data_IF_751275512605
#
_entry.id   IF_751275512605
#
_cell.length_a   1.000
_cell.length_b   1.000
_cell.length_c   1.000
_cell.angle_alpha   90.00
_cell.angle_beta   90.00
_cell.angle_gamma   90.00
#
_symmetry.space_group_name_H-M   'P 1'
#
loop_
_entity.id
_entity.type
_entity.pdbx_description
1 polymer ?
#
# COMPACT_ATOMS: atom_id res chain seq x y z
N UNK A 1 8.93 -16.44 19.14
CA UNK A 1 7.73 -15.29 19.01
C UNK A 1 8.74 -13.93 18.41
N UNK A 2 9.22 -14.34 16.80
CA UNK A 2 9.89 -12.79 15.85
C UNK A 2 9.10 -12.11 15.29
N UNK A 3 7.60 -11.81 15.72
CA UNK A 3 6.31 -11.74 14.97
C UNK A 3 6.67 -10.33 14.10
N UNK A 4 7.66 -9.48 14.34
CA UNK A 4 7.54 -8.31 13.72
C UNK A 4 7.99 -7.96 12.34
N UNK A 5 8.58 -9.28 11.96
CA UNK A 5 9.48 -9.37 10.23
C UNK A 5 8.14 -10.23 9.57
N UNK A 6 7.48 -10.95 10.03
CA UNK A 6 6.79 -11.46 9.75
C UNK A 6 5.16 -11.02 9.15
N UNK A 7 4.71 -9.60 10.48
CA UNK A 7 3.95 -9.09 10.70
C UNK A 7 4.20 -7.97 9.26
N UNK A 8 5.27 -7.63 9.45
CA UNK A 8 5.77 -6.42 8.11
C UNK A 8 5.31 -7.09 6.74
N UNK A 9 6.02 -8.43 6.81
CA UNK A 9 5.59 -9.27 5.07
C UNK A 9 4.07 -9.26 4.68
N UNK A 10 3.39 -9.65 5.97
CA UNK A 10 2.05 -10.10 5.36
C UNK A 10 1.37 -8.60 5.45
N UNK A 11 1.51 -7.56 6.01
CA UNK A 11 1.19 -5.89 5.62
C UNK A 11 1.52 -5.43 4.52
N UNK A 12 2.71 -5.60 4.33
CA UNK A 12 3.18 -5.27 2.97
C UNK A 12 2.59 -6.11 1.85
N UNK A 13 2.06 -7.33 1.69
CA UNK A 13 1.49 -8.28 0.37
C UNK A 13 0.14 -7.67 0.68
N UNK A 14 -0.37 -7.16 1.72
CA UNK A 14 -1.98 -6.80 1.72
C UNK A 14 -2.22 -5.54 1.20
N UNK A 15 -0.98 -4.80 1.76
CA UNK A 15 -1.01 -3.52 0.37
C UNK A 15 -0.58 -3.55 -0.47
N UNK A 16 -0.17 -4.37 -1.40
CA UNK A 16 0.12 -4.77 -2.71
C UNK A 16 -0.90 -4.91 -3.29
N UNK A 17 -2.00 -5.67 -2.80
CA UNK A 17 -2.99 -6.60 -3.39
C UNK A 17 -4.35 -5.58 -2.91
N UNK A 18 -4.03 -4.70 -2.03
CA UNK A 18 -4.95 -3.35 -2.53
C UNK A 18 -4.84 -2.22 -3.50
N UNK A 19 -3.35 -2.12 -3.49
CA UNK A 19 -2.85 -1.14 -4.28
C UNK A 19 -3.23 -1.68 -5.75
N UNK A 20 -3.44 -3.13 -5.77
CA UNK A 20 -3.16 -3.46 -7.33
C UNK A 20 -4.99 -3.24 -7.57
N UNK A 21 -5.94 -3.73 -6.79
CA UNK A 21 -7.07 -3.38 -6.89
C UNK A 21 -7.70 -1.96 -7.14
N UNK A 22 -6.91 -1.06 -6.67
CA UNK A 22 -7.52 0.20 -6.77
C UNK A 22 -6.88 1.06 -8.21
N UNK A 23 -5.66 0.32 -8.45
CA UNK A 23 -4.91 0.80 -9.85
C UNK A 23 -5.80 0.16 -10.79
N UNK A 24 -6.16 -1.14 -10.95
CA UNK A 24 -7.45 -1.83 -11.88
C UNK A 24 -8.59 -0.89 -12.08
N UNK A 25 -9.26 -0.65 -10.80
CA UNK A 25 -10.39 -0.06 -10.40
C UNK A 25 -11.10 1.26 -11.20
N UNK A 26 -9.13 2.19 -10.94
CA UNK A 26 -9.36 3.82 -11.20
C UNK A 26 -9.66 4.33 -12.98
N UNK A 27 -9.61 3.03 -13.67
CA UNK A 27 -10.10 3.83 -15.28
C UNK A 27 -11.30 3.48 -15.77
N UNK A 28 -12.07 2.51 -14.60
CA UNK A 28 -13.34 2.73 -14.86
C UNK A 28 -14.10 3.31 -13.98
N UNK A 29 -13.43 4.63 -13.33
CA UNK A 29 -14.41 5.42 -12.52
C UNK A 29 -14.73 6.57 -13.93
N UNK A 30 -15.74 7.24 -13.71
CA UNK A 30 -16.15 8.19 -14.15
C UNK A 30 -15.17 9.82 -13.73
N UNK A 31 -14.36 10.20 -14.84
CA UNK A 31 -13.92 11.17 -14.89
C UNK A 31 -14.29 12.38 -14.02
N UNK A 32 -12.99 13.33 -13.30
CA UNK A 32 -13.50 14.03 -12.36
C UNK A 32 -14.48 13.61 -11.19
N UNK A 33 -15.03 12.55 -11.21
CA UNK A 33 -15.81 11.79 -9.88
C UNK A 33 -15.16 12.15 -8.74
N UNK A 34 -15.99 12.58 -7.48
CA UNK A 34 -15.88 12.24 -6.46
C UNK A 34 -15.00 10.78 -6.35
N UNK A 35 -15.46 9.99 -6.56
CA UNK A 35 -14.63 8.50 -6.51
C UNK A 35 -13.68 8.40 -7.16
N UNK A 36 -13.34 9.23 -7.68
CA UNK A 36 -11.92 9.14 -9.07
C UNK A 36 -10.63 9.60 -8.05
N UNK A 37 -11.08 10.73 -7.37
CA UNK A 37 -10.50 11.71 -6.54
C UNK A 37 -10.12 10.79 -4.98
N UNK A 38 -10.94 10.05 -4.91
CA UNK A 38 -11.00 9.43 -3.33
C UNK A 38 -10.07 7.98 -4.10
N UNK A 39 -10.35 7.53 -4.80
CA UNK A 39 -9.67 6.44 -4.97
C UNK A 39 -8.01 6.75 -5.72
N UNK A 40 -7.61 7.69 -6.11
CA UNK A 40 -6.25 8.59 -6.30
C UNK A 40 -5.71 8.29 -5.20
N UNK A 41 -6.64 9.18 -3.90
CA UNK A 41 -5.81 9.73 -2.52
C UNK A 41 -5.87 8.06 -2.15
N UNK A 42 -6.76 6.85 -1.91
CA UNK A 42 -5.73 6.09 -1.22
C UNK A 42 -4.88 5.01 -2.11
N UNK A 43 -4.42 5.46 -3.75
CA UNK A 43 -3.44 5.00 -4.14
C UNK A 43 -2.24 5.53 -3.55
N UNK A 44 -2.42 6.51 -3.39
CA UNK A 44 -1.09 7.77 -2.88
C UNK A 44 -0.91 7.24 -1.46
N UNK A 45 -1.87 7.08 -0.58
CA UNK A 45 -2.11 6.90 1.06
C UNK A 45 -1.11 5.02 1.42
N UNK A 46 -1.75 4.19 0.24
CA UNK A 46 -1.25 2.52 0.04
C UNK A 46 0.04 3.08 -0.22
N UNK A 47 0.78 3.72 -0.81
CA UNK A 47 2.07 3.81 -2.05
C UNK A 47 3.02 4.10 -0.59
N UNK A 48 2.76 4.76 0.09
CA UNK A 48 3.53 6.01 1.53
C UNK A 48 3.58 4.67 2.40
N UNK A 49 2.60 3.82 2.76
CA UNK A 49 2.27 3.32 3.67
C UNK A 49 3.41 1.80 3.41
N UNK A 50 3.37 1.36 2.33
CA UNK A 50 4.19 0.56 1.75
C UNK A 50 5.90 0.94 1.49
N UNK A 51 6.41 2.28 1.34
CA UNK A 51 7.60 2.76 1.25
C UNK A 51 7.94 2.92 2.99
N UNK A 52 7.03 3.14 3.84
CA UNK A 52 7.14 3.04 5.14
C UNK A 52 7.63 1.78 5.74
N UNK A 53 6.74 1.06 5.50
CA UNK A 53 7.31 -1.11 5.76
C UNK A 53 8.56 -1.19 5.26
N UNK A 54 8.68 -0.44 3.91
CA UNK A 54 10.21 -1.00 3.46
C UNK A 54 11.14 -0.64 3.88
N UNK A 55 10.91 0.40 4.28
CA UNK A 55 11.91 1.22 5.54
C UNK A 55 12.08 0.37 6.95
N UNK A 56 11.26 0.26 7.35
CA UNK A 56 11.24 -0.31 8.62
C UNK A 56 11.86 -2.19 8.50
N UNK A 57 11.94 -2.32 7.39
CA UNK A 57 12.11 -3.81 6.47
C UNK A 57 14.00 -3.67 6.77
N UNK A 58 14.29 -2.32 5.93
CA UNK A 58 15.42 -2.38 6.20
C UNK A 58 16.51 -2.14 7.22
N UNK A 59 16.00 -1.10 8.25
CA UNK A 59 16.26 -0.84 9.49
C UNK A 59 16.11 -1.88 10.59
N UNK A 60 15.88 -2.80 10.27
CA UNK A 60 15.74 -4.32 10.83
C UNK A 60 16.63 -4.90 10.10
N UNK A 61 17.05 -4.79 9.02
CA UNK A 61 18.33 -5.83 8.59
C UNK A 61 19.62 -5.32 8.62
N UNK A 62 20.02 -4.26 9.41
CA UNK A 62 21.07 -3.55 9.61
C UNK A 62 21.52 -3.42 10.77
N UNK A 63 20.80 -4.25 12.15
CA UNK A 63 21.14 -4.25 13.38
C UNK A 63 21.29 -5.90 13.82
#
# INVERSE_FOLDING_TARGET
>A
MNHRKEELNEAKVAIMSLLSKCKKALPNLKENSSQQTLLERRINALQIALNLIEKAQLESANN
#
